data_IF_107605933913
#
_entry.id   IF_107605933913
#
_cell.length_a   1.000
_cell.length_b   1.000
_cell.length_c   1.000
_cell.angle_alpha   90.00
_cell.angle_beta   90.00
_cell.angle_gamma   90.00
#
_symmetry.space_group_name_H-M   'P 1'
#
loop_
_entity.id
_entity.type
_entity.pdbx_description
1 polymer ?
#
# COMPACT_ATOMS: atom_id res chain seq x y z
N UNK A 1 -31.55 8.81 20.97
CA UNK A 1 -31.71 6.98 20.51
C UNK A 1 -30.09 7.41 19.50
N UNK A 2 -29.81 6.57 19.42
CA UNK A 2 -28.63 5.78 18.51
C UNK A 2 -29.36 4.96 17.42
N UNK A 3 -28.81 5.55 16.07
CA UNK A 3 -28.26 5.07 15.25
C UNK A 3 -27.26 4.33 14.76
N UNK A 4 -27.14 2.93 15.48
CA UNK A 4 -25.94 2.02 14.90
C UNK A 4 -26.03 1.45 13.98
N UNK A 5 -26.06 2.06 12.95
CA UNK A 5 -26.47 1.11 11.64
C UNK A 5 -25.31 1.06 10.93
N UNK A 6 -24.10 1.07 10.95
CA UNK A 6 -23.25 0.40 10.02
C UNK A 6 -21.77 0.25 10.42
N UNK A 7 -21.95 -1.29 11.40
CA UNK A 7 -21.14 -2.32 12.15
C UNK A 7 -21.04 -3.26 10.49
N UNK A 8 -20.58 -2.80 9.30
CA UNK A 8 -19.83 -3.13 8.40
C UNK A 8 -18.73 -4.04 9.37
N UNK A 9 -18.30 -4.98 9.17
CA UNK A 9 -17.69 -6.27 9.50
C UNK A 9 -16.20 -5.04 9.52
N UNK A 10 -15.70 -5.04 10.61
CA UNK A 10 -14.14 -4.56 10.77
C UNK A 10 -13.33 -4.72 9.48
N UNK A 11 -13.45 -3.50 8.62
CA UNK A 11 -12.62 -3.40 7.22
C UNK A 11 -11.17 -3.48 7.63
N UNK A 12 -9.90 -4.01 7.00
CA UNK A 12 -8.94 -4.19 7.13
C UNK A 12 -8.47 -2.63 6.86
N UNK A 13 -7.64 -1.92 7.72
CA UNK A 13 -6.91 -0.75 7.10
C UNK A 13 -5.75 -0.73 6.61
N UNK A 14 -5.27 -0.68 5.33
CA UNK A 14 -4.44 -0.87 4.60
C UNK A 14 -3.64 0.40 4.78
N UNK A 15 -1.97 0.70 5.54
CA UNK A 15 -1.39 2.00 5.52
C UNK A 15 -0.47 2.29 4.53
N UNK A 16 -0.42 2.72 3.52
CA UNK A 16 0.24 3.00 2.21
C UNK A 16 1.68 3.90 2.77
N UNK A 17 3.02 3.24 2.81
CA UNK A 17 3.84 4.35 2.89
C UNK A 17 5.06 4.15 2.47
N UNK A 18 5.80 5.51 1.83
CA UNK A 18 6.75 5.41 1.29
C UNK A 18 7.75 4.58 1.24
N UNK A 19 8.14 3.73 2.56
CA UNK A 19 8.83 2.63 2.86
C UNK A 19 8.81 2.41 4.20
N UNK A 20 9.14 1.36 4.64
CA UNK A 20 8.64 0.69 6.25
C UNK A 20 9.63 -0.63 6.39
N UNK A 21 10.39 -0.81 7.39
CA UNK A 21 10.07 0.01 8.79
C UNK A 21 11.37 1.48 8.34
N UNK A 22 11.07 2.57 8.93
CA UNK A 22 12.19 3.48 9.16
C UNK A 22 12.44 4.24 10.56
N UNK A 23 13.42 4.46 10.62
CA UNK A 23 14.13 5.30 12.02
C UNK A 23 14.28 6.13 12.21
N UNK A 24 13.74 7.52 10.83
CA UNK A 24 13.15 8.53 11.19
C UNK A 24 11.71 8.92 11.92
N UNK A 25 10.62 7.65 11.03
CA UNK A 25 9.47 7.58 11.09
C UNK A 25 8.55 6.99 12.36
N UNK A 26 9.25 7.63 13.47
CA UNK A 26 9.24 7.12 15.01
C UNK A 26 7.76 7.03 15.33
N UNK A 27 7.07 8.85 14.71
CA UNK A 27 5.49 8.81 15.13
C UNK A 27 4.49 7.94 14.40
N UNK A 28 4.90 7.82 13.23
CA UNK A 28 3.76 6.66 12.09
C UNK A 28 3.97 5.43 12.71
N UNK A 29 4.99 5.13 13.47
CA UNK A 29 5.23 3.61 14.09
C UNK A 29 4.45 3.81 15.16
N UNK A 30 4.92 4.90 16.35
CA UNK A 30 3.35 4.52 17.03
C UNK A 30 2.10 4.62 17.05
N UNK A 31 1.76 6.16 16.30
CA UNK A 31 0.05 5.95 15.91
C UNK A 31 -0.34 4.07 15.56
N UNK A 32 0.80 3.60 14.26
CA UNK A 32 0.19 2.87 13.96
C UNK A 32 0.03 1.41 15.31
N UNK A 33 1.13 1.14 16.35
CA UNK A 33 1.08 0.62 17.33
C UNK A 33 -0.35 0.76 18.35
N UNK A 34 -0.16 1.98 18.49
CA UNK A 34 -1.64 2.83 19.47
C UNK A 34 -2.84 2.17 18.67
N UNK A 35 -2.87 2.30 17.07
CA UNK A 35 -4.26 1.28 16.60
C UNK A 35 -4.16 -0.50 16.60
N UNK A 36 -3.35 -0.50 16.47
CA UNK A 36 -3.41 -2.00 16.38
C UNK A 36 -3.72 -2.60 18.05
N UNK A 37 -3.13 -2.16 19.23
CA UNK A 37 -3.29 -2.27 20.46
C UNK A 37 -4.54 -2.04 20.97
N UNK A 38 -5.49 -1.15 20.02
CA UNK A 38 -7.12 -0.93 20.27
C UNK A 38 -7.92 -2.10 19.52
N UNK A 39 -6.96 -3.06 18.82
CA UNK A 39 -7.78 -4.38 17.68
C UNK A 39 -7.99 -3.69 16.27
N UNK A 40 -7.48 -2.97 16.11
CA UNK A 40 -7.75 -2.04 14.70
C UNK A 40 -7.13 -3.30 13.44
N UNK A 41 -7.47 -3.41 12.43
CA UNK A 41 -6.85 -4.50 11.54
C UNK A 41 -6.14 -3.97 10.61
N UNK A 42 -4.70 -3.57 10.88
CA UNK A 42 -3.97 -3.23 10.14
C UNK A 42 -3.17 -4.11 8.85
N UNK A 43 -2.87 -3.57 7.41
CA UNK A 43 -1.90 -3.91 6.79
C UNK A 43 -0.70 -3.18 6.58
N UNK A 44 0.34 -3.04 5.92
CA UNK A 44 0.95 -2.03 6.00
C UNK A 44 1.56 -2.54 4.41
N UNK A 45 1.46 -1.72 3.69
CA UNK A 45 1.52 -1.46 1.99
C UNK A 45 2.96 -0.65 1.72
N UNK A 46 4.06 -1.07 1.82
CA UNK A 46 5.75 -0.23 1.62
C UNK A 46 5.61 -0.33 0.30
N UNK A 47 5.93 0.94 -0.39
CA UNK A 47 6.22 0.98 -1.95
C UNK A 47 7.89 1.14 -1.71
N UNK A 48 8.48 1.14 -0.96
CA UNK A 48 10.02 0.29 -1.06
C UNK A 48 10.33 -0.79 0.10
N UNK A 49 11.77 -1.27 0.32
CA UNK A 49 12.43 -1.99 1.16
C UNK A 49 13.00 -1.10 1.73
N UNK A 50 12.95 -1.16 3.57
CA UNK A 50 14.08 -0.71 3.84
C UNK A 50 15.05 -0.24 3.93
N UNK A 51 15.66 0.79 3.80
CA UNK A 51 17.20 1.66 3.32
C UNK A 51 18.09 1.62 4.73
N UNK A 52 17.54 1.60 6.26
CA UNK A 52 18.07 2.07 6.58
C UNK A 52 18.75 0.57 7.28
N UNK A 53 19.86 0.74 8.57
CA UNK A 53 20.52 0.00 8.39
C UNK A 53 20.27 -0.82 10.46
N UNK A 54 19.42 0.35 10.90
CA UNK A 54 19.16 0.41 12.66
C UNK A 54 17.62 0.65 12.37
N UNK A 55 17.25 -0.34 12.99
CA UNK A 55 15.45 -0.52 13.31
C UNK A 55 14.94 -0.41 14.45
N UNK A 56 14.34 1.32 14.66
CA UNK A 56 13.91 1.75 16.19
C UNK A 56 13.07 0.45 16.47
N UNK A 57 13.15 -0.03 18.23
CA UNK A 57 12.31 -1.30 18.74
C UNK A 57 10.79 -0.81 19.03
N UNK A 58 10.29 0.06 18.43
CA UNK A 58 9.27 0.52 18.61
C UNK A 58 8.59 0.03 17.21
N UNK A 59 9.24 -0.38 16.05
CA UNK A 59 8.88 -1.63 14.63
C UNK A 59 8.43 -2.52 14.96
N UNK A 60 9.35 -3.47 16.17
CA UNK A 60 9.03 -4.58 16.52
C UNK A 60 8.06 -4.78 17.30
N UNK A 61 7.16 -4.18 17.77
CA UNK A 61 6.21 -3.99 18.78
C UNK A 61 4.70 -4.33 17.81
N UNK A 62 5.17 -3.64 16.19
CA UNK A 62 3.78 -3.60 15.94
C UNK A 62 3.81 -5.74 14.90
N UNK A 63 2.87 -5.91 14.80
CA UNK A 63 2.76 -7.41 13.96
C UNK A 63 1.70 -7.26 13.21
N UNK A 64 0.91 -6.21 12.58
CA UNK A 64 0.38 -6.20 11.30
C UNK A 64 1.54 -6.51 10.18
N UNK A 65 1.15 -7.46 9.50
CA UNK A 65 1.74 -7.50 7.98
C UNK A 65 1.89 -6.45 7.13
N UNK A 66 3.61 -6.74 6.71
CA UNK A 66 4.01 -5.74 5.39
C UNK A 66 3.96 -6.41 4.14
N UNK A 67 3.09 -5.71 3.23
CA UNK A 67 3.13 -6.03 2.02
C UNK A 67 4.28 -4.95 1.39
N UNK A 68 5.38 -5.60 0.89
CA UNK A 68 6.43 -4.59 0.17
C UNK A 68 5.97 -4.66 -1.40
N UNK A 69 5.36 -3.71 -2.02
CA UNK A 69 5.26 -3.64 -3.68
C UNK A 69 6.74 -3.61 -4.56
N UNK A 70 6.65 -3.93 -5.59
CA UNK A 70 7.62 -3.71 -6.64
C UNK A 70 8.28 -2.74 -6.72
N UNK A 71 9.43 -2.02 -5.81
CA UNK A 71 10.19 -0.72 -6.00
C UNK A 71 10.81 -0.52 -7.57
N UNK A 72 10.57 -1.45 -8.46
CA UNK A 72 11.52 -1.50 -9.69
C UNK A 72 10.36 -2.32 -10.44
N UNK A 73 9.80 -1.79 -11.28
CA UNK A 73 8.58 -3.22 -11.67
C UNK A 73 9.66 -3.92 -12.75
N UNK A 74 10.52 -3.74 -13.39
CA UNK A 74 12.00 -4.15 -13.89
C UNK A 74 12.17 -5.72 -13.18
N UNK A 75 12.53 -5.38 -11.80
CA UNK A 75 12.72 -6.54 -11.10
C UNK A 75 11.59 -7.50 -10.50
N UNK A 76 10.39 -7.11 -11.22
CA UNK A 76 9.07 -8.45 -10.54
C UNK A 76 8.14 -7.84 -11.91
N UNK A 77 8.83 -8.10 -12.83
CA UNK A 77 7.76 -8.01 -14.02
C UNK A 77 6.54 -9.01 -14.12
N UNK A 78 6.57 -10.38 -13.84
CA UNK A 78 5.96 -11.04 -13.59
C UNK A 78 4.82 -11.22 -12.62
N UNK A 79 5.21 -10.54 -11.66
CA UNK A 79 4.20 -10.02 -10.82
C UNK A 79 3.03 -8.75 -11.09
N UNK A 80 3.56 -7.62 -11.86
CA UNK A 80 2.84 -6.77 -12.48
C UNK A 80 2.37 -7.36 -13.18
N UNK A 81 2.09 -8.33 -13.85
CA UNK A 81 1.99 -8.91 -15.12
C UNK A 81 0.69 -9.56 -15.06
N UNK A 82 0.70 -10.33 -13.67
CA UNK A 82 -0.11 -11.03 -13.16
C UNK A 82 -1.06 -10.12 -12.11
N UNK A 83 -0.91 -9.46 -11.72
CA UNK A 83 -1.54 -8.39 -10.74
C UNK A 83 -2.07 -7.52 -12.12
N UNK A 84 -1.90 -7.14 -13.30
CA UNK A 84 -2.81 -6.36 -14.15
C UNK A 84 -3.81 -7.60 -14.83
N UNK A 85 -3.81 -8.56 -14.71
CA UNK A 85 -4.27 -9.54 -15.49
C UNK A 85 -5.67 -9.67 -14.80
N UNK A 86 -5.60 -9.28 -12.90
CA UNK A 86 -6.30 -9.75 -12.03
C UNK A 86 -7.16 -8.46 -12.22
N UNK A 87 -6.43 -7.40 -12.34
CA UNK A 87 -7.36 -6.20 -11.75
C UNK A 87 -8.12 -5.41 -13.22
N UNK A 88 -7.63 -5.82 -14.41
CA UNK A 88 -8.33 -5.04 -15.52
C UNK A 88 -9.57 -5.62 -15.57
N UNK A 89 -10.35 -6.66 -14.71
CA UNK A 89 -11.47 -6.66 -14.83
C UNK A 89 -12.15 -6.12 -13.58
N UNK A 90 -11.71 -5.77 -12.92
CA UNK A 90 -12.42 -4.95 -11.45
C UNK A 90 -13.14 -3.42 -12.25
N UNK A 91 -14.48 -3.84 -11.51
CA UNK A 91 -14.96 -2.28 -12.02
C UNK A 91 -13.60 -0.93 -11.38
N UNK A 92 -14.23 -0.15 -11.91
CA UNK A 92 -13.40 1.05 -11.72
C UNK A 92 -11.58 1.46 -12.75
N UNK A 93 -10.95 0.29 -13.11
CA UNK A 93 -10.04 -0.09 -13.85
C UNK A 93 -10.26 0.90 -15.19
N UNK A 94 -10.69 0.99 -15.81
CA UNK A 94 -10.80 2.20 -17.02
C UNK A 94 -11.13 3.26 -16.32
N UNK A 95 -11.81 4.02 -15.52
CA UNK A 95 -11.30 5.24 -14.67
C UNK A 95 -10.03 5.55 -14.49
N UNK A 96 -9.61 4.44 -13.54
CA UNK A 96 -8.05 4.50 -13.29
C UNK A 96 -7.01 4.40 -14.24
N UNK A 97 -6.91 4.03 -15.19
CA UNK A 97 -6.37 4.07 -16.58
C UNK A 97 -6.52 5.48 -17.27
N UNK A 98 -7.57 5.64 -17.57
CA UNK A 98 -7.97 7.03 -18.27
C UNK A 98 -7.56 7.77 -17.31
N UNK A 99 -7.53 8.16 -15.95
CA UNK A 99 -6.80 9.00 -15.10
C UNK A 99 -5.12 9.34 -15.30
N UNK A 100 -4.27 8.04 -15.18
CA UNK A 100 -3.19 7.47 -15.25
C UNK A 100 -2.72 8.03 -16.60
N UNK A 101 -3.43 7.86 -17.34
CA UNK A 101 -3.04 8.40 -18.89
C UNK A 101 -3.11 9.86 -19.06
N UNK A 102 -4.05 10.46 -18.51
CA UNK A 102 -4.06 12.01 -18.56
C UNK A 102 -3.04 12.37 -17.79
N UNK A 103 -2.74 12.24 -16.17
CA UNK A 103 -1.34 12.19 -15.86
C UNK A 103 0.16 11.99 -16.26
N UNK A 104 0.02 11.19 -17.52
CA UNK A 104 1.40 10.44 -17.85
C UNK A 104 1.63 11.69 -19.05
N UNK A 105 0.24 11.94 -19.73
CA UNK A 105 0.82 12.62 -20.60
C UNK A 105 0.98 13.89 -20.72
N UNK A 106 0.98 14.48 -19.25
CA UNK A 106 1.31 15.66 -18.68
C UNK A 106 2.49 15.62 -18.51
N UNK A 107 3.31 14.44 -17.89
CA UNK A 107 4.46 14.89 -17.47
C UNK A 107 4.77 12.93 -17.88
N UNK A 108 5.80 12.88 -19.01
CA UNK A 108 5.99 11.62 -19.21
C UNK A 108 7.32 11.04 -18.45
N UNK A 109 7.05 10.52 -16.98
CA UNK A 109 8.21 9.92 -15.99
C UNK A 109 8.73 8.72 -15.70
N UNK A 110 9.06 7.97 -15.93
CA UNK A 110 9.66 6.35 -15.50
C UNK A 110 8.70 6.70 -14.03
N UNK A 111 8.56 7.17 -12.99
CA UNK A 111 8.02 7.40 -11.98
C UNK A 111 6.32 6.65 -11.75
N UNK A 112 5.85 8.07 -12.87
CA UNK A 112 4.40 7.57 -13.43
C UNK A 112 3.63 6.55 -13.38
N UNK A 113 4.83 5.95 -14.24
CA UNK A 113 5.02 3.81 -14.93
C UNK A 113 4.86 3.45 -13.70
N UNK A 114 5.84 3.50 -13.21
CA UNK A 114 6.03 2.71 -11.69
C UNK A 114 5.13 2.81 -10.40
N UNK A 115 3.95 4.12 -10.42
CA UNK A 115 3.27 4.41 -9.15
C UNK A 115 2.05 3.53 -9.47
N UNK A 116 1.94 3.45 -11.23
CA UNK A 116 0.64 2.78 -12.17
C UNK A 116 1.05 1.40 -11.53
N UNK A 117 2.25 0.99 -12.10
CA UNK A 117 2.12 -0.58 -11.69
C UNK A 117 2.61 -0.86 -10.12
N UNK A 118 3.01 -0.18 -9.09
CA UNK A 118 2.65 -0.26 -7.88
C UNK A 118 1.12 -0.55 -7.67
N UNK A 119 0.27 0.64 -7.70
CA UNK A 119 -0.96 0.50 -7.32
C UNK A 119 -1.96 -0.85 -7.93
N UNK A 120 -1.59 -1.36 -9.10
CA UNK A 120 -1.94 -2.72 -10.16
C UNK A 120 -1.58 -3.52 -9.26
N UNK A 121 -0.24 -4.02 -8.54
CA UNK A 121 0.16 -5.13 -7.47
C UNK A 121 -0.63 -4.55 -6.40
N UNK A 122 -1.14 -3.67 -6.04
CA UNK A 122 -1.09 -3.20 -4.57
C UNK A 122 -2.75 -3.98 -4.18
N UNK A 123 -3.54 -2.98 -5.51
CA UNK A 123 -4.99 -3.56 -6.04
C UNK A 123 -5.76 -5.14 -5.96
N UNK A 124 -4.30 -5.85 -6.73
CA UNK A 124 -4.41 -7.31 -6.65
C UNK A 124 -4.09 -8.13 -5.28
N UNK A 125 -3.63 -8.06 -4.62
CA UNK A 125 -2.88 -8.63 -3.52
C UNK A 125 -3.51 -7.78 -1.93
N UNK A 126 -4.42 -6.61 -2.03
CA UNK A 126 -5.08 -6.42 -1.20
C UNK A 126 -6.19 -7.57 -0.92
N UNK A 127 -6.41 -7.90 0.19
CA UNK A 127 -7.79 -9.11 0.98
C UNK A 127 -8.87 -8.80 0.72
#
# INVERSE_FOLDING_TARGET
MADASHRGRPGQVAFVLKGYPRLSETFIAQEIAALEQRGLPILIASLRHPTDSQVHPIHASIRAPVLYLPEYLRDEPMRVLRAWWRVRRKPGYAQAWRDWLRDLWRDRTANRIRRFGQALVLAAELP
#
